data_IF_352054034428
#
_entry.id   IF_352054034428
#
_cell.length_a   1.000
_cell.length_b   1.000
_cell.length_c   1.000
_cell.angle_alpha   90.00
_cell.angle_beta   90.00
_cell.angle_gamma   90.00
#
_symmetry.space_group_name_H-M   'P 1'
#
loop_
_entity.id
_entity.type
_entity.pdbx_description
1 polymer ?
#
# COMPACT_ATOMS: atom_id res chain seq x y z
N UNK A 1 -31.61 -14.78 -47.17
CA UNK A 1 -30.46 -14.15 -46.94
C UNK A 1 -30.67 -12.54 -46.00
N UNK A 2 -30.18 -13.22 -44.69
CA UNK A 2 -30.17 -12.00 -43.66
C UNK A 2 -28.67 -11.80 -43.20
N UNK A 3 -27.66 -11.06 -43.43
CA UNK A 3 -26.48 -10.47 -43.08
C UNK A 3 -26.31 -10.31 -41.34
N UNK A 4 -25.49 -11.39 -41.24
CA UNK A 4 -24.86 -11.17 -40.10
C UNK A 4 -24.26 -9.93 -39.54
N UNK A 5 -24.12 -9.01 -38.56
CA UNK A 5 -23.06 -8.57 -37.64
C UNK A 5 -23.45 -7.93 -36.16
N UNK A 6 -23.36 -8.33 -35.45
CA UNK A 6 -23.45 -7.24 -34.20
C UNK A 6 -22.56 -7.29 -33.65
N UNK A 7 -21.03 -6.78 -34.14
CA UNK A 7 -19.84 -6.08 -32.97
C UNK A 7 -20.23 -5.37 -32.09
N UNK A 8 -20.75 -6.41 -30.70
CA UNK A 8 -20.53 -5.76 -29.64
C UNK A 8 -19.05 -5.30 -29.36
N UNK A 9 -18.79 -4.12 -29.20
CA UNK A 9 -17.54 -3.38 -28.67
C UNK A 9 -17.08 -3.66 -27.50
N UNK A 10 -16.44 -4.28 -26.92
CA UNK A 10 -15.64 -4.48 -25.74
C UNK A 10 -14.88 -3.43 -25.81
N UNK A 11 -15.47 -2.29 -24.97
CA UNK A 11 -14.97 -0.82 -24.72
C UNK A 11 -14.89 -0.45 -23.90
N UNK A 12 -14.43 -1.36 -22.39
CA UNK A 12 -14.94 -0.05 -21.25
C UNK A 12 -13.83 -1.18 -19.90
N UNK A 13 -12.27 -0.78 -20.07
CA UNK A 13 -11.23 -1.14 -19.22
C UNK A 13 -10.66 -0.23 -18.59
N UNK A 14 -10.52 1.33 -18.77
CA UNK A 14 -9.34 1.79 -18.23
C UNK A 14 -9.68 3.11 -17.47
N UNK A 15 -10.80 2.65 -16.74
CA UNK A 15 -11.57 3.30 -16.00
C UNK A 15 -11.61 2.88 -14.33
N UNK A 16 -11.28 1.40 -14.55
CA UNK A 16 -11.16 1.22 -12.92
C UNK A 16 -9.97 1.17 -12.34
N UNK A 17 -8.81 1.00 -13.68
CA UNK A 17 -7.46 1.11 -13.09
C UNK A 17 -7.03 2.18 -12.25
N UNK A 18 -7.21 3.71 -12.65
CA UNK A 18 -6.89 4.65 -12.01
C UNK A 18 -7.39 4.97 -10.64
N UNK A 19 -9.09 4.43 -10.05
CA UNK A 19 -9.35 4.69 -8.94
C UNK A 19 -8.49 3.87 -8.38
N UNK A 20 -8.08 2.53 -8.59
CA UNK A 20 -7.89 1.85 -7.26
C UNK A 20 -6.42 1.92 -7.14
N UNK A 21 -5.33 2.95 -8.49
CA UNK A 21 -4.38 3.62 -7.88
C UNK A 21 -4.32 4.51 -6.79
N UNK A 22 -5.36 5.65 -6.68
CA UNK A 22 -5.42 6.30 -6.36
C UNK A 22 -5.84 6.03 -4.82
N UNK A 23 -6.60 4.93 -4.60
CA UNK A 23 -6.81 4.08 -3.06
C UNK A 23 -5.43 3.45 -2.90
N UNK A 24 -4.80 2.99 -4.04
CA UNK A 24 -3.41 2.12 -3.29
C UNK A 24 -2.71 3.25 -2.99
N UNK A 25 -2.78 4.38 -3.36
CA UNK A 25 -1.82 5.57 -2.66
C UNK A 25 -2.36 6.39 -1.81
N UNK A 26 -3.48 6.49 -1.35
CA UNK A 26 -4.20 6.81 -0.05
C UNK A 26 -3.88 6.17 0.78
N UNK A 27 -3.71 4.58 1.09
CA UNK A 27 -3.87 3.69 2.03
C UNK A 27 -2.37 3.82 2.21
N UNK A 28 -1.31 4.03 1.05
CA UNK A 28 0.02 3.98 1.56
C UNK A 28 0.52 5.05 1.86
N UNK A 29 0.00 6.65 1.52
CA UNK A 29 0.12 7.07 2.57
C UNK A 29 -0.71 7.39 4.32
N UNK A 30 -1.33 6.97 4.42
CA UNK A 30 -1.91 5.98 5.59
C UNK A 30 -1.01 5.92 6.35
N UNK A 31 -0.31 4.20 6.08
CA UNK A 31 0.24 3.34 6.80
C UNK A 31 2.11 4.14 6.71
N UNK A 32 2.25 4.83 5.96
CA UNK A 32 3.62 5.89 5.86
C UNK A 32 3.33 6.80 7.80
N UNK A 33 2.12 7.65 7.33
CA UNK A 33 1.83 7.94 8.35
C UNK A 33 2.03 7.80 9.43
N UNK A 34 1.47 6.54 9.76
CA UNK A 34 1.10 5.75 11.24
C UNK A 34 2.56 5.24 11.29
N UNK A 35 3.18 4.20 10.78
CA UNK A 35 4.77 3.97 11.08
C UNK A 35 5.99 5.31 11.21
N UNK A 36 5.55 6.06 10.80
CA UNK A 36 6.17 7.57 11.30
C UNK A 36 5.71 7.95 12.34
N UNK A 37 4.45 7.91 13.11
CA UNK A 37 4.03 8.43 14.06
C UNK A 37 4.28 7.16 15.28
N UNK A 38 4.54 6.07 15.01
CA UNK A 38 5.48 4.87 16.07
C UNK A 38 6.49 4.97 15.80
N UNK A 39 7.47 5.43 14.89
CA UNK A 39 8.57 5.96 15.13
C UNK A 39 9.25 7.07 15.63
N UNK A 40 8.30 7.59 15.73
CA UNK A 40 8.15 8.98 16.64
C UNK A 40 7.58 9.16 18.18
N UNK A 41 7.07 8.13 18.01
CA UNK A 41 6.53 7.54 19.67
C UNK A 41 7.33 6.98 20.57
N UNK A 42 7.24 7.61 21.75
CA UNK A 42 7.82 7.17 23.38
C UNK A 42 6.87 6.34 24.00
N UNK A 43 5.45 5.69 23.54
CA UNK A 43 4.89 4.52 24.11
C UNK A 43 5.06 3.50 23.25
N UNK A 44 5.60 2.48 24.08
CA UNK A 44 5.85 1.24 23.41
C UNK A 44 4.45 0.59 22.84
N UNK A 45 3.49 0.87 24.09
CA UNK A 45 2.19 0.16 23.47
C UNK A 45 1.40 0.83 22.27
N UNK A 46 1.51 2.23 22.16
CA UNK A 46 1.16 3.56 20.97
C UNK A 46 1.44 2.91 19.97
N UNK A 47 3.48 2.46 19.85
CA UNK A 47 3.88 2.23 18.86
C UNK A 47 3.26 0.81 17.89
N UNK A 48 2.84 0.03 19.27
CA UNK A 48 2.43 -1.30 18.26
C UNK A 48 1.07 -1.14 18.20
N UNK A 49 0.05 -0.19 18.89
CA UNK A 49 -0.94 0.21 18.07
C UNK A 49 -1.66 0.50 16.90
N UNK A 50 -0.11 2.09 16.23
CA UNK A 50 0.15 2.35 15.05
C UNK A 50 0.65 1.59 14.21
N UNK A 51 1.43 0.62 14.73
CA UNK A 51 2.04 -0.58 13.69
C UNK A 51 0.99 -1.46 13.14
N UNK A 52 -0.01 -2.02 13.92
CA UNK A 52 -0.68 -2.36 13.58
C UNK A 52 -1.93 -2.11 12.48
N UNK A 53 -2.27 -0.74 13.05
CA UNK A 53 -3.22 -0.08 11.71
C UNK A 53 -2.10 0.17 10.49
N UNK A 54 -1.13 0.28 10.56
CA UNK A 54 -0.35 0.61 9.50
C UNK A 54 -0.13 -0.60 8.98
N UNK A 55 0.29 -1.63 9.04
CA UNK A 55 -0.18 -2.94 8.74
C UNK A 55 -1.25 -3.50 7.89
N UNK A 56 -2.88 -2.65 8.44
CA UNK A 56 -3.78 -3.05 7.62
C UNK A 56 -3.98 -1.99 6.51
N UNK A 57 -3.67 -0.46 6.61
CA UNK A 57 -3.33 0.07 5.72
C UNK A 57 -2.06 -0.10 4.51
N UNK A 58 -1.24 -0.81 4.92
CA UNK A 58 -0.53 -1.42 4.07
C UNK A 58 -1.03 -2.57 3.53
N UNK A 59 -1.81 -3.52 3.60
CA UNK A 59 -2.41 -4.78 3.30
C UNK A 59 -3.53 -4.05 2.43
N UNK A 60 -4.19 -3.23 2.58
CA UNK A 60 -4.94 -2.18 1.39
C UNK A 60 -4.58 -1.84 0.03
N UNK A 61 -3.36 -1.06 0.44
CA UNK A 61 -2.41 -1.02 -0.22
C UNK A 61 -2.19 -1.97 -1.23
N UNK A 62 -1.34 -2.82 -1.11
CA UNK A 62 -1.46 -4.15 -1.15
C UNK A 62 -2.46 -4.65 -2.79
N UNK A 63 -3.44 -4.51 -2.08
CA UNK A 63 -5.02 -5.06 -2.65
C UNK A 63 -5.00 -4.21 -3.61
N UNK A 64 -4.55 -2.94 -3.34
CA UNK A 64 -5.51 -1.94 -4.24
C UNK A 64 -4.51 -1.99 -5.88
N UNK A 65 -3.19 -1.77 -5.37
CA UNK A 65 -1.57 -2.07 -6.07
C UNK A 65 -2.09 -3.17 -7.08
N UNK A 66 -2.73 -4.37 -6.54
CA UNK A 66 -2.45 -5.85 -7.86
C UNK A 66 -3.69 -4.87 -8.49
N UNK A 67 -4.95 -4.60 -7.95
CA UNK A 67 -6.26 -4.44 -8.85
C UNK A 67 -5.80 -2.98 -10.12
N UNK A 68 -4.61 -2.44 -9.71
CA UNK A 68 -4.03 -1.41 -10.29
C UNK A 68 -3.24 -1.69 -11.47
N UNK A 69 -2.71 -3.05 -10.85
CA UNK A 69 -1.59 -3.97 -12.34
C UNK A 69 0.04 -3.06 -11.81
N UNK A 70 0.00 -2.33 -10.61
CA UNK A 70 1.09 -2.14 -10.17
C UNK A 70 1.82 -2.82 -9.41
N UNK A 71 2.70 -4.00 -10.42
CA UNK A 71 3.29 -4.69 -9.87
C UNK A 71 4.60 -4.72 -8.39
N UNK A 72 5.54 -3.75 -9.05
CA UNK A 72 6.21 -3.05 -8.20
C UNK A 72 5.67 -1.98 -6.91
N UNK A 73 4.90 -1.15 -6.76
CA UNK A 73 3.93 -0.91 -5.79
C UNK A 73 3.45 -2.17 -5.27
N UNK A 74 3.06 -3.06 -5.78
CA UNK A 74 2.37 -4.29 -4.64
C UNK A 74 3.21 -4.75 -4.06
N UNK A 75 4.31 -5.08 -4.70
CA UNK A 75 5.52 -5.68 -3.95
C UNK A 75 6.18 -4.59 -2.87
N UNK A 76 6.41 -3.41 -3.21
CA UNK A 76 6.83 -2.43 -1.97
C UNK A 76 5.47 -2.49 -0.35
N UNK A 77 4.39 -2.59 -1.33
CA UNK A 77 3.33 -2.41 0.13
C UNK A 77 3.25 -3.74 0.63
N UNK A 78 3.71 -4.84 -0.25
CA UNK A 78 3.82 -6.21 0.91
C UNK A 78 5.24 -5.97 1.37
N UNK A 79 6.22 -5.29 1.45
CA UNK A 79 7.27 -4.99 2.28
C UNK A 79 7.24 -4.00 3.38
N UNK A 80 6.12 -2.97 3.21
CA UNK A 80 5.65 -2.13 4.19
C UNK A 80 4.80 -3.06 5.09
N UNK A 81 3.81 -3.93 4.69
CA UNK A 81 3.27 -4.74 5.70
C UNK A 81 3.97 -5.72 6.21
N UNK A 82 5.29 -6.89 5.84
CA UNK A 82 5.45 -7.45 6.66
C UNK A 82 6.76 -6.58 7.52
N UNK A 83 7.49 -5.81 7.24
CA UNK A 83 8.29 -4.78 8.43
C UNK A 83 7.22 -3.70 9.95
N UNK A 84 6.20 -3.57 9.47
CA UNK A 84 5.01 -3.15 10.27
C UNK A 84 4.15 -4.49 10.99
N UNK A 85 4.31 -5.38 10.43
CA UNK A 85 4.14 -6.78 11.51
C UNK A 85 5.32 -7.20 11.83
N UNK A 86 6.70 -7.13 12.14
CA UNK A 86 7.35 -7.77 12.34
C UNK A 86 7.94 -6.18 13.74
N UNK A 87 7.76 -5.11 13.21
CA UNK A 87 7.87 -4.19 14.41
C UNK A 87 6.39 -4.12 15.84
N UNK A 88 5.62 -5.14 14.97
CA UNK A 88 4.01 -4.56 15.93
C UNK A 88 4.86 -6.22 16.60
N UNK A 89 4.57 -7.08 16.70
CA UNK A 89 5.68 -8.43 16.64
C UNK A 89 6.68 -8.58 17.90
N UNK A 90 7.82 -7.63 17.77
CA UNK A 90 8.98 -7.44 18.82
C UNK A 90 8.23 -7.51 19.80
N UNK A 91 9.72 -7.68 20.94
CA UNK A 91 9.52 -7.68 22.50
C UNK A 91 10.56 -6.28 22.94
N UNK A 92 11.00 -5.31 21.77
CA UNK A 92 12.19 -4.78 21.94
C UNK A 92 11.78 -3.10 21.73
N UNK A 93 11.76 -2.00 21.66
CA UNK A 93 10.91 -0.71 21.69
C UNK A 93 11.71 -0.27 20.63
N UNK A 94 13.49 -0.37 20.43
CA UNK A 94 14.62 -0.47 19.40
C UNK A 94 14.08 -0.99 18.06
N UNK A 95 13.53 -2.09 18.09
CA UNK A 95 13.27 -3.11 17.08
C UNK A 95 11.99 -2.38 16.63
N UNK A 96 11.11 -2.26 17.61
CA UNK A 96 9.88 -1.73 16.87
C UNK A 96 10.00 -0.09 15.92
N UNK A 97 10.86 0.70 16.53
CA UNK A 97 11.42 1.95 15.68
C UNK A 97 12.14 1.38 14.60
N UNK A 98 12.96 0.42 14.75
CA UNK A 98 13.63 0.08 13.60
C UNK A 98 12.63 -0.54 12.35
N UNK A 99 11.73 -0.84 12.83
CA UNK A 99 10.94 -1.65 11.45
C UNK A 99 9.77 -0.96 11.30
N UNK A 100 9.24 0.37 11.99
CA UNK A 100 8.72 0.89 12.11
C UNK A 100 9.07 2.09 10.71
N UNK A 101 10.65 2.38 11.10
CA UNK A 101 11.63 2.81 10.10
C UNK A 101 11.36 2.64 8.31
N UNK A 102 11.63 1.16 8.34
CA UNK A 102 11.34 0.25 7.04
C UNK A 102 10.27 0.54 6.62
N UNK A 103 8.62 -0.02 7.68
CA UNK A 103 7.80 0.44 6.95
C UNK A 103 7.18 1.92 6.54
N UNK A 104 7.60 2.80 6.61
CA UNK A 104 7.56 3.92 6.48
C UNK A 104 8.43 4.10 5.07
N UNK A 105 9.63 3.77 5.22
CA UNK A 105 10.36 3.64 3.67
C UNK A 105 9.46 2.92 2.46
N UNK A 106 9.36 1.90 2.64
CA UNK A 106 8.34 1.02 1.92
C UNK A 106 6.93 1.72 1.51
N UNK A 107 6.20 1.83 2.58
CA UNK A 107 5.26 2.64 2.07
C UNK A 107 5.42 3.93 1.22
N UNK A 108 6.65 4.92 1.48
CA UNK A 108 6.98 6.36 0.69
C UNK A 108 7.23 5.45 -0.52
N UNK A 109 7.92 4.35 -0.84
CA UNK A 109 8.27 3.84 -2.48
C UNK A 109 7.33 3.01 -3.10
N UNK A 110 5.79 2.99 -2.47
CA UNK A 110 4.71 2.60 -2.55
C UNK A 110 3.91 3.55 -3.37
N UNK A 111 4.40 4.57 -3.08
CA UNK A 111 3.40 6.09 -3.19
C UNK A 111 4.30 6.26 -4.98
N UNK A 112 5.61 6.53 -4.74
CA UNK A 112 6.54 6.98 -6.03
C UNK A 112 6.35 5.83 -6.70
N UNK A 113 6.35 4.81 -6.40
CA UNK A 113 5.85 4.08 -7.78
C UNK A 113 4.67 3.56 -8.58
N UNK A 114 3.13 4.24 -7.80
CA UNK A 114 1.62 4.17 -7.93
C UNK A 114 2.25 6.16 -9.06
N UNK A 115 2.85 7.23 -8.49
CA UNK A 115 2.91 7.75 -9.87
C UNK A 115 3.99 7.06 -10.46
N UNK A 116 4.73 6.98 -10.65
CA UNK A 116 5.39 6.03 -11.94
C UNK A 116 4.37 5.04 -12.74
N UNK A 117 3.81 4.45 -11.89
CA UNK A 117 2.83 3.59 -12.65
C UNK A 117 1.57 4.26 -13.28
N UNK A 118 1.15 5.48 -13.02
CA UNK A 118 -0.04 6.38 -13.52
C UNK A 118 0.10 7.08 -14.67
N UNK A 119 1.28 7.66 -14.32
CA UNK A 119 1.99 8.31 -15.67
C UNK A 119 2.35 7.95 -17.01
N UNK A 120 2.47 6.21 -17.11
CA UNK A 120 2.25 5.50 -18.82
C UNK A 120 1.23 4.77 -18.98
#
# INVERSE_FOLDING_TARGET
MKTITLILLIGISSFQFKSECADAYSAAEKARDLAKKSYKSDSWKDSKSLLKEAMESANDAKSFASDCVCQNANSAANDAYKYAKQGYDTDSMNDTKNFAKKAMKSADDVMSLIDDCTVR
#
